data_IF_709232155473
#
_entry.id   IF_709232155473
#
_cell.length_a   1.000
_cell.length_b   1.000
_cell.length_c   1.000
_cell.angle_alpha   90.00
_cell.angle_beta   90.00
_cell.angle_gamma   90.00
#
_symmetry.space_group_name_H-M   'P 1'
#
loop_
_entity.id
_entity.type
_entity.pdbx_description
1 polymer ?
#
# COMPACT_ATOMS: atom_id res chain seq x y z
N UNK A 1 -12.43 -3.03 5.23
CA UNK A 1 -10.81 -3.90 5.96
C UNK A 1 -9.92 -3.65 6.50
N UNK A 2 -9.52 -2.24 5.93
CA UNK A 2 -8.19 -1.44 6.45
C UNK A 2 -8.47 -1.19 7.43
N UNK A 3 -9.82 -0.01 7.96
CA UNK A 3 -9.87 0.95 8.46
C UNK A 3 -9.87 0.14 10.17
N UNK A 4 -10.97 -0.81 10.37
CA UNK A 4 -11.26 -1.12 11.69
C UNK A 4 -10.17 -2.11 12.05
N UNK A 5 -9.45 -2.85 11.63
CA UNK A 5 -7.88 -3.30 12.62
C UNK A 5 -7.15 -2.32 12.59
N UNK A 6 -6.78 -1.48 12.02
CA UNK A 6 -6.48 0.36 12.60
C UNK A 6 -6.83 0.53 14.18
N UNK A 7 -8.48 0.88 13.83
CA UNK A 7 -8.79 1.35 15.36
C UNK A 7 -8.46 0.68 16.24
N UNK A 8 -8.59 -1.28 15.87
CA UNK A 8 -8.27 -2.22 16.99
C UNK A 8 -6.91 -1.76 16.91
N UNK A 9 -6.26 -1.52 17.02
CA UNK A 9 -4.25 -1.62 16.83
C UNK A 9 -4.05 -0.58 17.73
N UNK A 10 -4.92 0.45 17.57
CA UNK A 10 -4.76 2.22 17.64
C UNK A 10 -4.51 1.92 19.71
N UNK A 11 -4.85 1.82 20.07
CA UNK A 11 -5.25 1.10 21.79
C UNK A 11 -3.85 0.56 22.26
N UNK A 12 -3.72 -0.14 21.53
CA UNK A 12 -2.33 -1.72 22.42
C UNK A 12 -1.45 -0.50 21.83
N UNK A 13 -1.22 -0.06 20.41
CA UNK A 13 0.03 0.80 19.66
C UNK A 13 0.51 1.86 20.89
N UNK A 14 -0.22 2.72 21.27
CA UNK A 14 -0.31 3.82 21.99
C UNK A 14 0.01 3.21 23.26
N UNK A 15 -0.49 2.30 23.92
CA UNK A 15 -0.09 1.77 25.27
C UNK A 15 1.50 0.93 25.44
N UNK A 16 1.59 0.51 24.43
CA UNK A 16 3.33 -0.45 24.54
C UNK A 16 4.18 1.00 23.86
N UNK A 17 3.95 1.52 23.55
CA UNK A 17 4.66 3.35 23.40
C UNK A 17 4.82 3.86 24.81
N UNK A 18 3.65 4.24 25.11
CA UNK A 18 3.84 4.73 26.64
C UNK A 18 4.41 4.49 27.61
N UNK A 19 4.22 2.63 27.71
CA UNK A 19 4.96 2.21 28.46
C UNK A 19 6.43 1.87 28.62
N UNK A 20 7.39 1.81 27.32
CA UNK A 20 8.35 2.39 27.60
C UNK A 20 9.16 3.69 27.76
N UNK A 21 8.24 4.62 27.34
CA UNK A 21 8.41 6.20 27.78
C UNK A 21 8.45 6.24 29.60
N UNK A 22 7.82 5.87 29.77
CA UNK A 22 7.39 5.77 31.23
C UNK A 22 8.53 4.82 32.51
N UNK A 23 8.63 3.44 31.26
CA UNK A 23 9.82 2.62 32.10
C UNK A 23 11.43 3.62 32.37
N UNK A 24 11.55 4.27 31.16
CA UNK A 24 12.57 5.18 30.66
C UNK A 24 12.71 6.26 31.32
N UNK A 25 11.62 6.56 32.03
CA UNK A 25 11.52 8.09 32.59
C UNK A 25 11.49 9.53 31.96
N UNK A 26 10.72 8.85 30.52
CA UNK A 26 10.62 10.35 29.78
C UNK A 26 9.33 11.01 29.68
N UNK A 27 7.89 10.13 30.68
CA UNK A 27 6.60 10.08 30.73
C UNK A 27 6.25 9.75 32.12
N UNK A 28 5.30 10.42 32.67
CA UNK A 28 4.75 10.32 33.87
C UNK A 28 3.75 8.92 33.92
N UNK A 29 3.43 8.60 34.81
CA UNK A 29 2.59 6.94 34.93
C UNK A 29 1.18 7.56 34.26
N UNK A 30 0.42 8.78 34.56
CA UNK A 30 -0.23 9.50 34.36
C UNK A 30 -0.58 9.59 32.81
N UNK A 31 0.52 9.33 32.06
CA UNK A 31 0.60 9.15 30.51
C UNK A 31 -0.65 8.23 29.97
N UNK A 32 -0.94 7.18 30.75
CA UNK A 32 -1.80 6.09 30.35
C UNK A 32 -2.87 6.33 30.79
N UNK A 33 -3.41 7.88 30.95
CA UNK A 33 -4.77 8.02 31.10
C UNK A 33 -5.62 8.91 30.19
N UNK A 34 -4.37 9.22 29.13
CA UNK A 34 -5.07 10.03 28.09
C UNK A 34 -4.95 8.75 26.83
N UNK A 35 -5.70 7.83 26.51
CA UNK A 35 -5.89 6.78 25.34
C UNK A 35 -6.62 7.15 24.27
N UNK A 36 -6.51 6.33 23.14
CA UNK A 36 -7.19 6.01 22.09
C UNK A 36 -8.93 5.10 23.12
N UNK A 37 -9.57 5.07 22.74
CA UNK A 37 -10.70 4.22 22.77
C UNK A 37 -10.31 2.63 22.41
N UNK A 38 -10.91 2.00 23.53
CA UNK A 38 -10.37 0.27 23.10
C UNK A 38 -11.60 0.21 21.71
N UNK A 39 -11.36 -1.16 21.35
CA UNK A 39 -12.77 -1.32 19.98
C UNK A 39 -13.63 -1.54 20.78
N UNK A 40 -14.39 -2.48 21.91
CA UNK A 40 -15.57 -2.26 22.31
C UNK A 40 -16.10 -1.20 23.01
N UNK A 41 -15.43 0.07 23.12
CA UNK A 41 -15.54 1.43 23.57
C UNK A 41 -16.50 1.79 22.24
N UNK A 42 -15.46 1.88 21.06
CA UNK A 42 -15.73 2.45 19.86
C UNK A 42 -17.39 1.61 19.26
N UNK A 43 -17.19 0.35 19.23
CA UNK A 43 -18.30 0.10 18.62
C UNK A 43 -19.49 0.33 19.89
N UNK A 44 -19.98 0.42 21.35
CA UNK A 44 -20.59 1.14 22.02
C UNK A 44 -21.18 2.68 21.54
N UNK A 45 -20.02 3.10 20.96
CA UNK A 45 -20.20 4.53 20.80
C UNK A 45 -21.22 5.16 19.05
N UNK A 46 -20.97 3.81 18.26
CA UNK A 46 -21.78 3.34 17.06
C UNK A 46 -22.79 3.13 16.86
N UNK A 47 -23.76 3.66 16.73
CA UNK A 47 -25.73 3.32 16.41
C UNK A 47 -25.54 2.98 14.81
N UNK A 48 -24.80 3.01 14.12
CA UNK A 48 -25.01 2.94 12.33
C UNK A 48 -23.85 2.60 11.86
N UNK A 49 -23.52 1.54 11.26
CA UNK A 49 -21.93 1.63 10.92
C UNK A 49 -22.12 1.17 9.45
N UNK A 50 -21.85 1.99 7.60
CA UNK A 50 -21.63 1.25 6.25
C UNK A 50 -20.13 1.24 6.44
N UNK A 51 -20.16 -0.40 5.65
CA UNK A 51 -19.00 -0.62 5.37
C UNK A 51 -18.87 -0.52 3.82
N UNK A 52 -18.08 0.20 2.93
CA UNK A 52 -17.70 0.18 1.57
C UNK A 52 -16.39 -0.56 1.95
N UNK A 53 -15.95 -1.69 1.09
CA UNK A 53 -14.88 -2.31 0.13
C UNK A 53 -15.12 -3.42 -0.62
N UNK A 54 -14.41 -3.27 -1.21
CA UNK A 54 -14.05 -4.42 -2.48
C UNK A 54 -13.85 -5.48 -1.39
N UNK A 55 -13.16 -5.82 -0.55
CA UNK A 55 -12.61 -7.24 -0.55
C UNK A 55 -13.19 -7.10 1.21
N UNK A 56 -14.61 -7.15 1.32
CA UNK A 56 -14.65 -7.28 3.19
C UNK A 56 -13.99 -8.50 3.77
N UNK A 57 -13.76 -8.09 4.85
CA UNK A 57 -13.20 -9.27 5.69
C UNK A 57 -14.45 -10.00 6.62
N UNK A 58 -13.89 -11.22 7.09
CA UNK A 58 -14.78 -11.48 8.24
C UNK A 58 -15.80 -11.05 9.12
N UNK A 59 -14.73 -9.74 9.77
CA UNK A 59 -15.43 -9.15 10.59
C UNK A 59 -16.37 -8.38 9.97
N UNK A 60 -16.73 -7.36 9.33
CA UNK A 60 -17.68 -6.83 8.32
C UNK A 60 -18.61 -7.92 7.47
N UNK A 61 -18.47 -8.63 7.08
CA UNK A 61 -19.37 -9.65 6.69
C UNK A 61 -20.18 -10.75 7.82
N UNK A 62 -19.36 -10.51 9.23
CA UNK A 62 -21.04 -11.23 10.12
C UNK A 62 -21.51 -10.10 11.10
N UNK A 63 -20.98 -8.99 10.65
CA UNK A 63 -21.61 -7.77 11.91
C UNK A 63 -22.58 -6.76 10.26
N UNK A 64 -22.51 -7.59 9.54
CA UNK A 64 -23.54 -6.90 8.41
C UNK A 64 -24.90 -7.33 8.57
N UNK A 65 -26.29 -6.87 8.99
CA UNK A 65 -27.36 -7.15 8.26
C UNK A 65 -27.78 -7.29 6.76
N UNK A 66 -26.89 -6.62 6.06
CA UNK A 66 -27.86 -7.04 4.66
C UNK A 66 -26.05 -6.58 3.51
N UNK A 67 -25.89 -7.61 2.91
CA UNK A 67 -24.54 -7.50 1.87
C UNK A 67 -25.66 -7.21 0.55
N UNK A 68 -25.01 -5.61 -0.01
CA UNK A 68 -24.83 -5.00 -1.54
C UNK A 68 -23.97 -5.13 -2.45
N UNK A 69 -24.17 -5.84 -3.05
CA UNK A 69 -23.05 -5.80 -4.25
C UNK A 69 -23.23 -4.83 -5.51
N UNK A 70 -22.10 -4.42 -5.66
CA UNK A 70 -22.27 -3.02 -6.86
C UNK A 70 -21.31 -3.92 -7.92
N UNK A 71 -21.83 -4.11 -8.58
CA UNK A 71 -21.39 -5.61 -9.91
C UNK A 71 -21.03 -4.61 -11.53
N UNK A 72 -20.90 -2.91 -11.69
CA UNK A 72 -21.58 -2.42 -12.62
C UNK A 72 -19.86 -1.67 -12.88
N UNK A 73 -19.16 -1.96 -13.65
CA UNK A 73 -18.00 -1.28 -14.30
C UNK A 73 -18.06 -0.34 -15.17
N UNK A 74 -18.53 1.15 -15.03
CA UNK A 74 -19.07 1.92 -16.30
C UNK A 74 -17.59 2.32 -17.39
N UNK A 75 -16.45 1.96 -16.70
CA UNK A 75 -15.13 1.85 -17.80
C UNK A 75 -15.37 1.00 -18.98
N UNK A 76 -15.86 -0.30 -18.44
CA UNK A 76 -15.84 -1.42 -19.30
C UNK A 76 -14.55 -2.43 -19.24
N UNK A 77 -13.52 -1.64 -18.42
CA UNK A 77 -12.38 -2.03 -18.20
C UNK A 77 -12.56 -3.62 -17.26
N UNK A 78 -11.70 -4.79 -18.31
CA UNK A 78 -11.86 -6.11 -17.33
C UNK A 78 -10.51 -6.22 -16.50
N UNK A 79 -10.74 -7.30 -15.74
CA UNK A 79 -9.50 -7.01 -14.64
C UNK A 79 -7.96 -7.49 -15.07
N UNK A 80 -6.60 -7.02 -14.94
CA UNK A 80 -5.70 -7.75 -15.74
C UNK A 80 -5.72 -9.43 -15.60
N UNK A 81 -5.10 -9.95 -16.54
CA UNK A 81 -4.33 -11.28 -16.43
C UNK A 81 -3.48 -11.15 -15.75
N UNK A 82 -3.45 -11.95 -14.46
CA UNK A 82 -2.54 -12.40 -13.24
C UNK A 82 -1.48 -13.19 -13.45
N UNK A 83 -0.22 -13.71 -13.93
CA UNK A 83 0.65 -14.23 -13.95
C UNK A 83 0.97 -14.74 -12.55
N UNK A 84 1.31 -15.92 -11.85
CA UNK A 84 2.22 -16.31 -10.52
C UNK A 84 3.40 -16.62 -11.29
N UNK A 85 4.68 -16.40 -10.54
CA UNK A 85 6.04 -16.96 -11.14
C UNK A 85 6.46 -17.36 -9.71
N UNK A 86 7.85 -18.17 -9.97
CA UNK A 86 8.68 -18.52 -9.16
C UNK A 86 9.45 -17.51 -8.40
N UNK A 87 9.87 -17.78 -6.94
CA UNK A 87 10.59 -16.20 -5.96
C UNK A 87 11.96 -16.55 -7.19
N UNK A 88 12.49 -17.44 -7.35
CA UNK A 88 13.94 -18.24 -8.05
C UNK A 88 14.37 -17.26 -9.20
N UNK A 89 15.23 -16.68 -9.45
CA UNK A 89 15.51 -16.01 -10.51
C UNK A 89 14.53 -14.33 -11.05
N UNK A 90 13.55 -13.70 -10.09
CA UNK A 90 12.69 -13.38 -10.09
C UNK A 90 13.05 -11.89 -10.89
N UNK A 91 14.43 -11.68 -10.09
CA UNK A 91 14.98 -10.55 -10.85
C UNK A 91 15.17 -10.60 -12.06
N UNK A 92 16.00 -12.17 -12.74
CA UNK A 92 16.47 -11.52 -14.02
C UNK A 92 15.28 -11.84 -14.58
N UNK A 93 14.28 -12.75 -14.44
CA UNK A 93 13.02 -12.57 -14.74
C UNK A 93 12.04 -11.46 -15.25
N UNK A 94 12.23 -10.60 -14.40
CA UNK A 94 11.28 -9.08 -14.06
C UNK A 94 12.15 -8.27 -15.53
N UNK A 95 13.41 -8.24 -15.58
CA UNK A 95 14.64 -7.60 -16.46
C UNK A 95 14.19 -8.43 -17.46
N UNK A 96 14.00 -9.20 -18.45
CA UNK A 96 13.26 -10.59 -19.36
C UNK A 96 12.15 -9.36 -19.69
N UNK A 97 11.03 -9.52 -18.90
CA UNK A 97 9.98 -9.44 -19.06
C UNK A 97 9.88 -7.44 -19.63
N UNK A 98 10.55 -6.71 -18.60
CA UNK A 98 10.69 -5.43 -18.71
C UNK A 98 11.54 -4.67 -19.90
N UNK A 99 12.66 -5.78 -20.78
CA UNK A 99 12.94 -5.36 -22.05
C UNK A 99 11.60 -5.96 -23.13
N UNK A 100 11.21 -6.95 -22.78
CA UNK A 100 10.04 -7.10 -24.24
C UNK A 100 9.28 -6.20 -23.81
N UNK A 101 8.96 -5.87 -22.61
CA UNK A 101 7.67 -4.65 -22.74
C UNK A 101 8.08 -3.09 -23.24
N UNK A 102 9.51 -3.01 -23.06
CA UNK A 102 9.84 -1.72 -23.60
C UNK A 102 10.14 -1.86 -25.36
N UNK A 103 10.36 -2.85 -25.60
CA UNK A 103 10.33 -3.02 -27.30
C UNK A 103 9.38 -2.61 -27.66
N UNK A 104 8.32 -3.48 -27.02
CA UNK A 104 6.81 -2.72 -27.63
C UNK A 104 6.41 -1.44 -26.98
N UNK A 105 7.01 -0.74 -26.55
CA UNK A 105 6.68 0.89 -26.38
C UNK A 105 5.85 1.06 -25.28
N UNK A 106 5.68 -0.25 -24.32
CA UNK A 106 4.91 -0.47 -23.08
C UNK A 106 5.55 0.21 -21.94
N UNK A 107 4.72 0.29 -21.04
CA UNK A 107 5.74 1.00 -19.53
C UNK A 107 5.58 -0.11 -18.54
N UNK A 108 6.15 -0.16 -17.97
CA UNK A 108 6.23 -1.27 -16.32
C UNK A 108 6.73 -0.50 -14.93
N UNK A 109 5.29 -0.59 -14.17
CA UNK A 109 5.35 -0.71 -12.93
C UNK A 109 5.29 -1.90 -11.99
N UNK A 110 6.34 -1.57 -11.20
CA UNK A 110 7.24 -2.41 -9.76
C UNK A 110 6.68 -2.07 -8.74
N UNK A 111 6.42 -2.87 -8.21
CA UNK A 111 6.02 -2.51 -6.74
C UNK A 111 6.71 -3.36 -5.83
N UNK A 112 7.21 -3.18 -4.51
CA UNK A 112 7.94 -3.84 -4.04
C UNK A 112 7.39 -3.20 -2.16
N UNK A 113 7.99 -4.35 -1.89
CA UNK A 113 7.01 -4.69 0.18
C UNK A 113 8.33 -3.53 0.77
N UNK A 114 8.78 -3.56 0.38
CA UNK A 114 10.26 -2.19 1.58
C UNK A 114 10.43 -1.55 0.21
N UNK A 115 10.78 -0.26 1.34
CA UNK A 115 11.71 1.23 0.71
C UNK A 115 13.14 0.75 0.36
N UNK A 116 13.72 0.27 1.27
CA UNK A 116 15.30 -0.42 0.84
C UNK A 116 15.17 -1.46 -0.35
N UNK A 117 13.85 -2.60 -0.75
CA UNK A 117 14.34 -3.63 -1.94
C UNK A 117 13.71 -2.30 -2.85
N UNK A 118 13.35 -1.59 -3.10
CA UNK A 118 12.55 -0.17 -3.62
C UNK A 118 14.16 0.37 -4.62
N UNK A 119 14.65 0.93 -3.46
CA UNK A 119 16.15 1.40 -3.81
C UNK A 119 17.32 0.44 -4.54
N UNK A 120 17.29 -0.63 -3.84
CA UNK A 120 18.24 -1.33 -4.63
C UNK A 120 17.75 -2.00 -5.55
N UNK A 121 16.83 -2.23 -6.05
CA UNK A 121 16.09 -2.43 -7.52
C UNK A 121 16.34 -1.56 -8.81
N UNK A 122 15.86 -0.58 -8.01
CA UNK A 122 16.48 1.18 -8.56
C UNK A 122 17.80 1.43 -9.28
N UNK A 123 18.71 0.96 -8.21
CA UNK A 123 19.94 1.11 -8.59
C UNK A 123 20.74 0.00 -9.63
N UNK A 124 20.00 -1.61 -9.21
CA UNK A 124 20.52 -2.47 -10.23
C UNK A 124 19.65 -2.71 -11.56
N UNK A 125 18.35 -1.62 -11.75
CA UNK A 125 17.78 -1.86 -13.24
C UNK A 125 18.34 -0.43 -13.71
N UNK A 126 19.09 0.71 -13.74
CA UNK A 126 19.80 1.65 -13.96
C UNK A 126 21.62 0.63 -14.28
N UNK A 127 22.11 0.31 -13.45
CA UNK A 127 22.94 -0.25 -13.60
C UNK A 127 22.71 -1.13 -14.94
N UNK A 128 21.83 -1.84 -15.00
CA UNK A 128 21.31 -2.73 -16.49
C UNK A 128 21.27 -2.24 -17.71
N UNK A 129 21.03 -0.47 -17.32
CA UNK A 129 20.65 0.43 -18.43
C UNK A 129 19.58 0.57 -18.50
N UNK A 130 18.29 -0.07 -17.81
CA UNK A 130 17.45 0.50 -17.90
C UNK A 130 16.70 1.72 -17.01
N UNK A 131 16.19 2.16 -18.12
CA UNK A 131 15.90 4.13 -18.02
C UNK A 131 14.28 3.59 -16.63
N UNK A 132 15.01 3.80 -15.27
CA UNK A 132 13.90 3.36 -14.31
C UNK A 132 13.90 4.56 -13.29
N UNK A 133 12.87 4.79 -12.69
CA UNK A 133 12.80 6.24 -11.46
C UNK A 133 12.32 5.20 -10.73
N UNK A 134 12.29 5.86 -9.19
CA UNK A 134 11.60 5.29 -8.07
C UNK A 134 10.96 6.48 -7.40
N UNK A 135 9.35 5.82 -6.70
CA UNK A 135 8.99 7.06 -6.20
C UNK A 135 8.44 5.91 -4.64
N UNK A 136 9.21 7.30 -4.24
CA UNK A 136 9.16 6.94 -1.87
C UNK A 136 8.04 7.97 -1.97
N UNK A 137 7.37 7.57 -0.24
CA UNK A 137 6.57 8.60 0.59
C UNK A 137 6.40 9.90 0.94
N UNK A 138 7.85 10.59 0.50
CA UNK A 138 8.36 12.13 0.83
C UNK A 138 8.14 12.47 -0.32
N UNK A 139 7.98 11.92 -1.37
CA UNK A 139 7.50 12.44 -3.01
C UNK A 139 6.27 13.79 -3.02
N UNK A 140 6.54 15.01 -2.81
CA UNK A 140 5.34 15.69 -2.65
C UNK A 140 4.07 15.49 -4.11
N UNK A 141 3.33 15.99 -3.98
CA UNK A 141 2.25 15.37 -4.79
C UNK A 141 2.59 16.48 -6.51
N UNK A 142 3.10 17.92 -6.29
CA UNK A 142 3.71 18.10 -7.87
C UNK A 142 4.50 17.18 -8.30
N UNK A 143 5.80 16.81 -7.40
CA UNK A 143 6.07 15.84 -8.26
C UNK A 143 5.84 14.75 -8.43
N UNK A 144 5.19 14.07 -7.53
CA UNK A 144 5.08 13.13 -8.05
C UNK A 144 3.74 12.91 -9.54
N UNK A 145 3.10 13.53 -9.52
CA UNK A 145 2.24 13.85 -11.13
C UNK A 145 3.16 14.21 -12.32
N UNK A 146 4.64 15.26 -11.91
CA UNK A 146 5.54 14.95 -12.99
C UNK A 146 5.89 13.97 -13.10
N UNK A 147 6.22 12.58 -12.57
CA UNK A 147 6.97 11.08 -12.65
C UNK A 147 5.67 10.51 -13.28
N UNK A 148 4.92 10.77 -12.93
CA UNK A 148 3.52 10.06 -13.63
C UNK A 148 3.26 10.69 -15.24
N UNK A 149 3.63 11.71 -15.12
CA UNK A 149 3.72 12.36 -16.83
C UNK A 149 4.74 11.86 -17.84
N UNK A 150 5.68 11.54 -16.80
CA UNK A 150 7.03 11.80 -17.77
C UNK A 150 7.09 10.22 -18.06
N UNK A 151 6.44 9.07 -16.92
CA UNK A 151 6.20 8.00 -17.74
C UNK A 151 5.62 7.53 -18.71
N UNK A 152 4.41 8.06 -18.88
CA UNK A 152 3.30 8.53 -19.95
C UNK A 152 4.18 8.92 -21.08
N UNK A 153 4.58 10.06 -20.97
CA UNK A 153 5.71 10.69 -21.95
C UNK A 153 6.58 9.82 -22.68
N UNK A 154 7.05 8.93 -21.98
CA UNK A 154 8.21 7.63 -22.45
C UNK A 154 9.87 8.12 -22.40
N UNK A 155 9.61 9.25 -21.34
CA UNK A 155 10.83 9.30 -20.79
C UNK A 155 11.83 8.75 -19.95
N UNK A 156 11.15 7.78 -19.49
CA UNK A 156 11.74 6.59 -18.57
C UNK A 156 10.54 5.66 -18.96
N UNK A 157 11.41 4.11 -18.84
CA UNK A 157 10.21 3.14 -19.31
C UNK A 157 9.44 2.50 -18.04
N UNK A 158 10.53 2.29 -16.61
CA UNK A 158 9.96 1.58 -15.80
C UNK A 158 9.99 2.54 -14.62
N UNK A 159 8.52 2.33 -13.83
CA UNK A 159 8.02 3.40 -12.00
C UNK A 159 8.40 1.70 -11.55
N UNK A 160 9.39 2.46 -10.11
CA UNK A 160 9.55 1.45 -9.05
C UNK A 160 9.16 1.92 -7.96
N UNK A 161 8.32 1.39 -6.92
CA UNK A 161 7.94 2.49 -5.77
C UNK A 161 6.99 1.25 -4.82
N UNK A 162 6.93 1.64 -3.78
CA UNK A 162 5.44 0.82 -2.72
C UNK A 162 4.44 1.11 -2.76
N UNK A 163 3.41 -0.09 -3.00
CA UNK A 163 2.53 0.43 -3.56
C UNK A 163 1.45 1.35 -4.24
N UNK A 164 2.34 1.12 -5.47
CA UNK A 164 1.68 2.17 -6.49
C UNK A 164 0.87 1.93 -6.78
N UNK A 165 -0.01 0.73 -7.12
CA UNK A 165 -1.40 0.14 -7.36
C UNK A 165 -2.61 0.05 -6.32
N UNK A 166 -2.63 1.01 -4.99
CA UNK A 166 -2.95 0.75 -3.94
C UNK A 166 -4.24 2.25 -4.49
N UNK A 167 -5.30 1.76 -4.15
CA UNK A 167 -6.77 2.54 -4.12
C UNK A 167 -6.62 3.75 -3.34
#
# INVERSE_FOLDING_TARGET
HVTLPQIKAMSGGDRKRKENLVNYGFRLPSAFDNRPLFFDEFEKKVNQIIYVSATPAEYECTRSKQIVEQLIRPTGLVDPEVEVRPVSGQVDDLIGEIRERTERGERVLVTTLTTKMAEDLTEFLNANMIKVRYIHHNVETIERMEIIRDLRLGLFDVLVGINLLRE
#
